data_IF_069271742018
#
_entry.id   IF_069271742018
#
_cell.length_a   1.000
_cell.length_b   1.000
_cell.length_c   1.000
_cell.angle_alpha   90.00
_cell.angle_beta   90.00
_cell.angle_gamma   90.00
#
_symmetry.space_group_name_H-M   'P 1'
#
loop_
_entity.id
_entity.type
_entity.pdbx_description
1 polymer ?
#
# COMPACT_ATOMS: atom_id res chain seq x y z
N UNK A 1 1.25 33.17 -8.58
CA UNK A 1 1.34 31.47 -8.85
C UNK A 1 2.88 31.76 -8.63
N UNK A 2 3.61 31.13 -7.34
CA UNK A 2 4.45 30.70 -7.08
C UNK A 2 4.88 29.43 -8.14
N UNK A 3 5.81 29.44 -8.95
CA UNK A 3 6.65 28.42 -9.58
C UNK A 3 7.06 27.75 -8.87
N UNK A 4 6.68 26.42 -8.35
CA UNK A 4 7.30 25.45 -8.18
C UNK A 4 8.74 25.06 -8.44
N UNK A 5 9.61 24.25 -7.70
CA UNK A 5 10.84 24.26 -8.31
C UNK A 5 10.58 22.89 -9.29
N UNK A 6 11.23 22.96 -10.14
CA UNK A 6 11.61 21.65 -10.63
C UNK A 6 12.14 20.33 -10.40
N UNK A 7 11.44 19.46 -10.94
CA UNK A 7 12.20 17.92 -10.51
C UNK A 7 14.20 17.80 -10.33
N UNK A 8 14.20 18.56 -11.82
CA UNK A 8 16.08 19.04 -11.84
C UNK A 8 16.18 19.77 -10.48
N UNK A 9 15.84 20.75 -9.88
CA UNK A 9 16.04 21.39 -8.79
C UNK A 9 15.74 21.16 -7.71
N UNK A 10 14.85 20.10 -7.24
CA UNK A 10 14.56 19.15 -6.03
C UNK A 10 15.80 18.08 -5.94
N UNK A 11 15.65 17.57 -6.80
CA UNK A 11 17.10 16.60 -6.61
C UNK A 11 18.56 16.72 -6.71
N UNK A 12 18.64 18.18 -6.96
CA UNK A 12 20.11 18.48 -6.57
C UNK A 12 19.75 19.51 -5.47
N UNK A 13 19.08 19.57 -4.64
CA UNK A 13 18.58 20.30 -3.35
C UNK A 13 18.26 19.01 -2.57
N UNK A 14 18.13 17.83 -2.84
CA UNK A 14 18.39 16.48 -2.00
C UNK A 14 20.03 15.81 -1.71
N UNK A 15 20.42 16.04 -3.45
CA UNK A 15 21.75 15.46 -3.23
C UNK A 15 22.60 16.75 -2.45
N UNK A 16 22.56 17.81 -2.50
CA UNK A 16 23.36 19.20 -1.80
C UNK A 16 22.94 18.74 -0.29
N UNK A 17 21.79 18.18 0.25
CA UNK A 17 21.83 17.85 1.42
C UNK A 17 22.16 16.67 2.13
N UNK A 18 22.12 15.29 0.98
CA UNK A 18 22.81 14.58 1.66
C UNK A 18 24.35 14.39 2.03
N UNK A 19 24.97 15.30 0.77
CA UNK A 19 26.33 15.34 0.88
C UNK A 19 27.32 15.96 2.29
N UNK A 20 26.45 17.36 2.73
CA UNK A 20 26.54 18.24 3.61
C UNK A 20 26.22 17.73 4.28
N UNK A 21 25.63 16.58 4.84
CA UNK A 21 25.37 15.98 6.06
C UNK A 21 25.48 14.49 6.44
N UNK A 22 26.70 14.27 5.43
CA UNK A 22 26.67 12.85 5.48
C UNK A 22 25.89 11.75 5.84
N UNK A 23 24.65 11.84 4.99
CA UNK A 23 23.53 11.28 5.55
C UNK A 23 23.35 10.35 4.50
N UNK A 24 22.57 8.94 4.95
CA UNK A 24 21.23 7.97 3.80
C UNK A 24 20.20 8.62 3.98
N UNK A 25 19.59 8.63 2.96
CA UNK A 25 17.94 8.62 2.33
C UNK A 25 17.39 7.24 1.90
N UNK A 26 16.43 7.02 2.68
CA UNK A 26 15.19 6.03 2.04
C UNK A 26 14.32 6.51 1.64
N UNK A 27 14.25 6.14 0.34
CA UNK A 27 13.09 6.88 0.03
C UNK A 27 12.15 5.93 -0.60
N UNK A 28 10.58 5.46 -0.48
CA UNK A 28 9.84 5.03 -0.60
C UNK A 28 8.75 5.83 -1.33
N UNK A 29 8.75 5.95 -2.75
CA UNK A 29 7.59 5.86 -3.73
C UNK A 29 6.56 4.66 -3.79
N UNK A 30 5.30 5.25 -3.28
CA UNK A 30 4.45 4.44 -3.75
C UNK A 30 3.44 4.89 -4.92
N UNK A 31 2.73 4.13 -5.36
CA UNK A 31 1.63 4.21 -6.63
C UNK A 31 2.40 5.14 -7.80
N UNK A 32 4.09 4.09 -8.14
CA UNK A 32 4.93 4.55 -9.29
C UNK A 32 4.58 4.58 -10.22
N UNK A 33 3.43 3.86 -10.77
CA UNK A 33 2.67 3.80 -12.01
C UNK A 33 2.36 4.93 -12.67
N UNK A 34 1.60 5.50 -11.51
CA UNK A 34 0.83 6.64 -11.85
C UNK A 34 1.68 7.77 -11.87
N UNK A 35 3.03 7.75 -11.28
CA UNK A 35 4.16 8.86 -11.71
C UNK A 35 4.83 8.80 -12.86
N UNK A 36 5.22 6.98 -13.33
CA UNK A 36 5.84 6.92 -14.52
C UNK A 36 4.98 7.27 -16.10
N UNK A 37 3.16 6.94 -15.56
CA UNK A 37 2.77 7.10 -16.90
C UNK A 37 2.32 8.54 -17.15
N UNK A 38 2.36 9.82 -15.89
CA UNK A 38 2.05 11.15 -16.34
C UNK A 38 3.74 11.86 -16.82
N UNK A 39 5.02 11.33 -16.18
CA UNK A 39 6.13 12.37 -16.31
C UNK A 39 7.19 11.81 -17.22
N UNK A 40 6.54 9.93 -17.38
CA UNK A 40 7.55 8.93 -17.95
C UNK A 40 8.97 8.91 -16.55
N UNK A 41 9.82 8.15 -17.11
CA UNK A 41 10.66 7.37 -16.05
C UNK A 41 11.93 7.94 -15.94
N UNK A 42 11.86 9.65 -15.93
CA UNK A 42 13.14 10.25 -15.88
C UNK A 42 13.46 10.75 -14.58
N UNK A 43 12.33 11.07 -13.56
CA UNK A 43 12.64 11.30 -12.57
C UNK A 43 12.98 10.39 -11.91
N UNK A 44 12.78 8.25 -11.82
CA UNK A 44 13.35 7.84 -11.65
C UNK A 44 14.79 7.28 -11.88
N UNK A 45 14.71 7.61 -12.85
CA UNK A 45 16.65 7.28 -13.96
C UNK A 45 17.15 8.13 -13.15
N UNK A 46 16.60 10.19 -12.97
CA UNK A 46 17.78 10.78 -12.28
C UNK A 46 17.85 10.31 -10.26
N UNK A 47 16.78 9.82 -9.69
CA UNK A 47 16.98 9.04 -8.75
C UNK A 47 17.83 8.01 -8.60
N UNK A 48 17.79 7.48 -9.39
CA UNK A 48 18.81 6.28 -9.51
C UNK A 48 20.56 6.38 -9.63
N UNK A 49 20.51 7.75 -10.14
CA UNK A 49 21.74 8.27 -10.33
C UNK A 49 22.33 9.61 -9.33
N UNK A 50 21.63 9.71 -7.85
CA UNK A 50 21.69 10.95 -7.48
C UNK A 50 23.09 10.95 -7.08
N UNK A 51 23.81 9.66 -6.56
CA UNK A 51 25.01 8.66 -5.60
C UNK A 51 25.79 9.12 -6.99
N UNK A 52 25.93 9.22 -8.24
CA UNK A 52 26.68 9.11 -9.51
C UNK A 52 27.81 10.22 -9.31
N UNK A 53 29.26 9.81 -9.05
CA UNK A 53 30.57 10.64 -9.38
C UNK A 53 30.85 11.20 -8.04
N UNK A 54 30.10 11.16 -6.79
CA UNK A 54 30.61 10.52 -5.65
C UNK A 54 31.42 10.05 -4.61
N UNK A 55 32.49 10.65 -3.64
CA UNK A 55 33.22 9.64 -3.22
C UNK A 55 32.54 9.59 -2.16
N UNK A 56 31.91 8.74 -1.76
CA UNK A 56 31.66 7.88 -0.31
C UNK A 56 30.85 9.15 0.70
N UNK A 57 29.94 10.57 0.17
CA UNK A 57 29.39 11.37 1.42
C UNK A 57 27.74 11.14 0.40
N UNK A 58 27.25 10.56 1.40
CA UNK A 58 25.76 10.90 1.29
C UNK A 58 24.87 9.67 0.35
N UNK A 59 24.13 8.97 0.60
CA UNK A 59 23.95 7.89 -0.46
C UNK A 59 21.97 7.52 -0.10
N UNK A 60 21.71 7.31 -1.53
CA UNK A 60 19.94 7.18 -1.49
C UNK A 60 19.77 5.42 -1.73
N UNK A 61 18.85 5.14 -1.00
CA UNK A 61 18.19 4.04 -1.24
C UNK A 61 16.69 4.25 -1.86
N UNK A 62 16.47 3.44 -3.11
CA UNK A 62 15.04 3.71 -3.52
C UNK A 62 14.00 2.73 -3.58
N UNK A 63 13.00 2.54 -2.80
CA UNK A 63 11.79 1.92 -2.81
C UNK A 63 10.36 2.02 -4.26
N UNK A 64 10.62 1.25 -5.05
CA UNK A 64 9.20 1.67 -5.39
C UNK A 64 8.36 0.68 -5.19
N UNK A 65 7.14 0.67 -5.40
CA UNK A 65 5.96 0.02 -4.78
C UNK A 65 4.57 0.63 -6.22
N UNK A 66 3.99 -0.47 -6.49
CA UNK A 66 2.80 -0.52 -7.53
C UNK A 66 2.25 -1.51 -7.51
N UNK A 67 1.12 -1.22 -7.91
CA UNK A 67 -0.16 -2.43 -8.10
C UNK A 67 -0.52 -2.82 -9.43
N UNK A 68 0.79 -2.39 -10.01
CA UNK A 68 0.99 -2.60 -11.69
C UNK A 68 1.40 -3.75 -11.88
N UNK A 69 1.57 -5.30 -12.20
CA UNK A 69 2.62 -5.68 -12.73
C UNK A 69 3.26 -6.15 -13.66
N UNK A 70 2.85 -5.22 -14.70
CA UNK A 70 3.27 -4.75 -16.16
C UNK A 70 4.31 -3.59 -16.02
N UNK A 71 4.55 -2.88 -14.75
CA UNK A 71 5.11 -1.75 -14.33
C UNK A 71 6.74 -2.01 -14.81
N UNK A 72 7.40 -2.96 -14.68
CA UNK A 72 8.69 -3.27 -15.40
C UNK A 72 8.53 -2.97 -16.83
N UNK A 73 7.58 -3.13 -17.83
CA UNK A 73 7.51 -2.85 -19.08
C UNK A 73 7.26 -1.29 -19.74
N UNK A 74 6.86 -0.54 -18.42
CA UNK A 74 7.26 0.91 -18.11
C UNK A 74 8.59 1.29 -18.10
N UNK A 75 9.28 0.82 -17.79
CA UNK A 75 10.78 0.80 -17.36
C UNK A 75 11.72 1.05 -18.69
N UNK A 76 12.52 2.30 -19.10
CA UNK A 76 13.43 1.47 -19.96
C UNK A 76 15.17 0.88 -19.40
N UNK A 77 15.40 0.16 -20.34
CA UNK A 77 16.23 -0.86 -20.05
C UNK A 77 17.17 -0.66 -19.07
N UNK A 78 18.10 0.45 -19.05
CA UNK A 78 19.05 1.58 -18.33
C UNK A 78 18.38 1.47 -17.02
N UNK A 79 17.06 1.70 -16.75
CA UNK A 79 16.55 1.94 -15.02
C UNK A 79 16.23 0.37 -14.62
N UNK A 80 15.97 -0.97 -15.80
CA UNK A 80 15.78 -2.10 -14.80
C UNK A 80 16.51 -3.08 -14.46
N UNK A 81 17.60 -2.62 -15.83
CA UNK A 81 19.46 -3.07 -15.32
C UNK A 81 20.13 -2.35 -13.68
N UNK A 82 19.66 -1.36 -13.63
CA UNK A 82 20.23 -0.06 -12.57
C UNK A 82 19.04 -1.05 -11.13
N UNK A 83 17.89 -1.00 -11.21
CA UNK A 83 16.84 -2.15 -10.08
C UNK A 83 17.66 -3.27 -9.96
N UNK A 84 17.60 -4.00 -10.90
CA UNK A 84 18.59 -5.45 -10.59
C UNK A 84 17.17 -6.35 -10.40
N UNK A 85 17.29 -7.67 -11.46
CA UNK A 85 16.07 -8.63 -11.45
C UNK A 85 15.73 -8.97 -10.31
N UNK A 86 16.88 -9.46 -9.26
CA UNK A 86 16.59 -9.76 -7.93
C UNK A 86 16.16 -8.92 -6.86
N UNK A 87 15.98 -8.01 -7.25
CA UNK A 87 15.77 -6.65 -6.40
C UNK A 87 14.17 -6.64 -6.08
N UNK A 88 13.16 -7.20 -6.78
CA UNK A 88 11.85 -7.38 -7.51
C UNK A 88 11.21 -8.75 -6.58
N UNK A 89 10.30 -7.61 -5.47
CA UNK A 89 9.94 -8.15 -4.55
C UNK A 89 8.44 -8.35 -5.01
N UNK A 90 7.51 -9.65 -5.22
CA UNK A 90 6.31 -9.64 -5.27
C UNK A 90 5.67 -10.08 -4.43
N UNK A 91 4.26 -9.30 -4.56
CA UNK A 91 3.33 -9.86 -3.22
C UNK A 91 2.37 -10.33 -3.73
N UNK A 92 1.92 -11.78 -3.57
CA UNK A 92 0.53 -11.99 -3.48
C UNK A 92 -0.67 -11.32 -2.92
N UNK A 93 -2.30 -11.36 -3.45
CA UNK A 93 -3.33 -11.17 -2.72
C UNK A 93 -3.13 -11.78 -1.42
N UNK A 94 -4.12 -11.77 -0.58
CA UNK A 94 -3.99 -12.73 0.72
C UNK A 94 -5.17 -13.59 0.28
N UNK A 95 -5.07 -14.77 0.79
CA UNK A 95 -6.05 -16.22 0.88
C UNK A 95 -6.87 -15.81 2.48
N UNK A 96 -8.24 -16.44 2.13
CA UNK A 96 -8.97 -16.54 3.18
C UNK A 96 -8.43 -16.67 4.71
N UNK A 97 -7.58 -17.54 4.55
CA UNK A 97 -6.96 -17.62 6.09
C UNK A 97 -6.14 -16.15 6.47
N UNK A 98 -5.44 -15.70 5.84
CA UNK A 98 -4.38 -14.62 6.09
C UNK A 98 -5.33 -13.21 6.43
N UNK A 99 -6.60 -13.37 5.85
CA UNK A 99 -7.57 -12.41 5.86
C UNK A 99 -8.66 -13.00 7.17
N UNK A 100 -8.77 -13.76 7.31
CA UNK A 100 -9.57 -14.44 8.64
C UNK A 100 -8.54 -13.68 10.06
N UNK A 101 -7.46 -14.23 9.42
CA UNK A 101 -6.25 -13.77 10.87
C UNK A 101 -5.96 -12.36 11.50
N UNK A 102 -6.12 -11.19 9.77
CA UNK A 102 -5.68 -9.80 9.99
C UNK A 102 -7.16 -8.95 10.51
N UNK A 103 -8.46 -9.94 10.31
CA UNK A 103 -9.65 -9.54 11.35
C UNK A 103 -9.62 -9.76 12.60
N UNK A 104 -8.86 -11.18 13.14
CA UNK A 104 -8.91 -11.69 13.92
C UNK A 104 -7.86 -10.60 14.70
N UNK A 105 -6.35 -10.11 14.43
CA UNK A 105 -5.96 -9.73 14.78
C UNK A 105 -6.38 -8.20 15.59
N UNK A 106 -7.09 -7.47 14.24
CA UNK A 106 -7.90 -6.25 14.32
C UNK A 106 -9.20 -6.20 15.42
N UNK A 107 -9.78 -7.77 15.51
CA UNK A 107 -10.68 -7.54 16.87
C UNK A 107 -10.40 -7.78 18.05
N UNK A 108 -8.96 -8.52 18.20
CA UNK A 108 -8.46 -8.68 19.41
C UNK A 108 -7.91 -7.62 19.73
N UNK A 109 -7.25 -6.64 19.01
CA UNK A 109 -6.80 -4.99 19.47
C UNK A 109 -7.98 -3.74 19.95
N UNK A 110 -8.85 -4.07 19.41
CA UNK A 110 -9.97 -2.99 19.39
C UNK A 110 -11.89 -3.39 19.89
N UNK A 111 -11.68 -5.00 20.46
CA UNK A 111 -12.81 -5.52 20.70
C UNK A 111 -12.85 -6.24 21.62
N UNK A 112 -14.19 -5.94 22.71
CA UNK A 112 -14.27 -7.19 23.63
C UNK A 112 -13.93 -8.27 23.37
N UNK A 113 -12.84 -9.11 24.44
CA UNK A 113 -12.80 -10.23 24.41
C UNK A 113 -14.62 -11.29 24.53
N UNK A 114 -14.24 -12.28 23.21
CA UNK A 114 -15.89 -12.81 22.99
C UNK A 114 -17.06 -11.90 21.92
N UNK A 115 -16.65 -10.66 21.71
CA UNK A 115 -17.90 -9.88 21.11
C UNK A 115 -17.72 -10.23 19.26
N UNK A 116 -16.90 -10.96 19.18
CA UNK A 116 -16.88 -11.31 17.76
C UNK A 116 -16.48 -12.86 17.98
N UNK A 117 -17.51 -13.68 16.97
CA UNK A 117 -16.98 -15.21 17.29
C UNK A 117 -16.16 -15.46 16.14
N UNK A 118 -15.86 -16.77 15.89
CA UNK A 118 -14.50 -17.43 15.11
C UNK A 118 -15.49 -17.58 13.54
N UNK A 119 -16.85 -17.96 13.60
CA UNK A 119 -17.47 -18.21 12.52
C UNK A 119 -17.87 -16.61 12.00
N UNK A 120 -17.97 -15.83 12.65
CA UNK A 120 -17.61 -14.11 11.94
C UNK A 120 -16.77 -13.91 11.36
N UNK A 121 -15.54 -14.34 11.51
CA UNK A 121 -14.07 -13.89 11.57
C UNK A 121 -14.18 -15.22 9.94
N UNK A 122 -14.17 -16.41 10.02
CA UNK A 122 -13.91 -16.75 9.17
C UNK A 122 -15.27 -16.13 7.90
N UNK A 123 -16.21 -16.13 8.17
CA UNK A 123 -17.04 -14.57 7.30
C UNK A 123 -16.85 -13.95 6.28
N UNK A 124 -16.05 -13.01 7.24
CA UNK A 124 -15.27 -12.08 6.32
C UNK A 124 -14.06 -12.48 5.78
N UNK A 125 -13.43 -13.35 6.34
CA UNK A 125 -12.14 -14.11 5.41
C UNK A 125 -12.64 -14.57 4.30
N UNK A 126 -13.78 -15.06 4.14
CA UNK A 126 -14.20 -15.71 2.47
C UNK A 126 -14.79 -14.55 2.08
N UNK A 127 -15.25 -13.29 2.32
CA UNK A 127 -16.00 -12.13 1.61
C UNK A 127 -15.03 -11.63 0.87
N UNK A 128 -13.82 -11.30 1.87
CA UNK A 128 -12.67 -10.09 1.17
C UNK A 128 -12.01 -11.41 0.36
N UNK A 129 -12.14 -12.75 0.39
CA UNK A 129 -10.74 -13.49 -0.05
C UNK A 129 -11.33 -13.08 -2.03
N UNK A 130 -12.24 -12.62 -2.11
CA UNK A 130 -12.87 -12.49 -3.59
C UNK A 130 -12.34 -11.63 -4.45
N UNK A 131 -11.33 -10.87 -3.29
CA UNK A 131 -11.03 -9.51 -4.17
C UNK A 131 -9.20 -9.72 -3.26
N UNK A 132 -9.00 -11.01 -1.98
CA UNK A 132 -7.80 -10.49 -1.56
C UNK A 132 -7.38 -9.36 -1.16
N UNK A 133 -7.94 -8.40 -0.53
CA UNK A 133 -7.96 -7.18 0.04
C UNK A 133 -7.67 -7.12 1.20
N UNK A 134 -7.02 -6.63 2.31
CA UNK A 134 -6.95 -6.79 3.45
C UNK A 134 -7.88 -5.80 4.06
N UNK A 135 -7.79 -4.58 3.24
CA UNK A 135 -8.68 -3.59 3.60
C UNK A 135 -10.03 -3.59 3.79
N UNK A 136 -10.55 -4.86 2.74
CA UNK A 136 -11.93 -5.17 2.93
C UNK A 136 -12.26 -6.26 3.89
N UNK A 137 -11.57 -6.77 3.97
CA UNK A 137 -11.63 -7.50 5.31
C UNK A 137 -11.76 -6.57 6.75
N UNK A 138 -11.15 -5.37 6.85
CA UNK A 138 -10.56 -4.76 7.72
C UNK A 138 -12.32 -3.33 7.90
N UNK A 139 -12.45 -3.19 6.66
CA UNK A 139 -14.28 -2.59 6.73
C UNK A 139 -15.15 -3.40 6.76
N UNK A 140 -15.07 -4.57 6.49
CA UNK A 140 -16.16 -5.32 7.18
C UNK A 140 -15.98 -6.02 8.42
N UNK A 141 -15.36 -5.65 8.70
CA UNK A 141 -15.51 -6.18 10.47
C UNK A 141 -15.80 -4.97 11.23
N UNK A 142 -15.17 -3.45 10.82
CA UNK A 142 -15.71 -2.30 11.64
C UNK A 142 -17.03 -2.20 10.86
N UNK A 143 -17.30 -2.12 9.80
CA UNK A 143 -19.02 -1.68 9.85
C UNK A 143 -19.78 -2.80 10.29
N UNK A 144 -19.62 -4.36 10.69
CA UNK A 144 -20.37 -5.22 11.16
C UNK A 144 -20.51 -4.87 12.56
N UNK A 145 -19.68 -3.99 13.39
CA UNK A 145 -19.11 -3.98 15.01
C UNK A 145 -20.23 -2.37 14.54
N UNK A 146 -19.70 -1.67 14.36
CA UNK A 146 -20.73 -0.27 14.75
C UNK A 146 -22.40 -0.89 14.01
N UNK A 147 -22.97 -1.33 13.63
CA UNK A 147 -23.79 -2.33 13.14
C UNK A 147 -24.68 -3.02 14.13
N UNK A 148 -23.76 -3.66 15.36
CA UNK A 148 -24.12 -4.73 15.99
C UNK A 148 -24.33 -3.75 17.23
N UNK A 149 -23.55 -2.36 17.21
CA UNK A 149 -23.79 -1.18 18.43
C UNK A 149 -24.77 -0.33 18.14
N UNK A 150 -25.67 0.23 16.77
CA UNK A 150 -26.53 0.75 16.32
C UNK A 150 -27.77 -0.39 16.80
N UNK A 151 -27.60 -0.60 17.22
CA UNK A 151 -28.68 -2.38 17.48
C UNK A 151 -28.55 -2.84 18.91
N UNK A 152 -27.50 -2.02 19.49
CA UNK A 152 -27.80 -2.25 21.43
C UNK A 152 -27.04 -3.33 21.42
N UNK A 153 -26.32 -4.21 20.25
CA UNK A 153 -25.64 -5.75 20.92
C UNK A 153 -24.32 -5.46 21.12
N UNK A 154 -24.02 -6.23 22.14
CA UNK A 154 -22.75 -6.31 22.44
C UNK A 154 -22.20 -7.27 21.93
N UNK A 155 -22.41 -8.11 20.72
CA UNK A 155 -21.71 -8.84 19.90
C UNK A 155 -22.53 -8.75 18.35
N UNK A 156 -21.40 -8.96 17.53
CA UNK A 156 -21.37 -9.33 16.26
C UNK A 156 -21.45 -10.42 15.94
N UNK A 157 -23.05 -10.63 14.87
CA UNK A 157 -23.33 -11.71 13.82
C UNK A 157 -23.58 -11.72 12.51
N UNK A 158 -24.00 -12.87 12.02
CA UNK A 158 -23.30 -12.95 10.51
C UNK A 158 -23.77 -12.03 9.57
N UNK A 159 -25.19 -11.74 9.89
CA UNK A 159 -26.15 -10.40 9.59
C UNK A 159 -25.40 -9.57 9.12
N UNK A 160 -24.90 -9.29 10.21
CA UNK A 160 -24.43 -7.67 10.61
C UNK A 160 -23.25 -7.32 9.73
N UNK A 161 -22.72 -8.76 9.03
CA UNK A 161 -21.38 -8.85 7.87
C UNK A 161 -22.51 -8.80 6.28
N UNK A 162 -23.45 -9.75 6.34
CA UNK A 162 -23.85 -9.52 4.95
C UNK A 162 -25.00 -7.85 4.86
N UNK A 163 -25.34 -7.21 5.66
CA UNK A 163 -25.86 -6.24 4.87
C UNK A 163 -24.90 -5.10 5.20
N UNK A 164 -23.76 -5.42 5.77
CA UNK A 164 -22.22 -4.60 5.17
C UNK A 164 -22.11 -4.46 3.80
N UNK A 165 -21.67 -5.84 3.57
CA UNK A 165 -21.18 -6.15 2.43
C UNK A 165 -21.78 -5.48 1.33
N UNK A 166 -23.56 -5.65 1.21
CA UNK A 166 -24.34 -4.85 0.21
C UNK A 166 -24.11 -3.88 0.21
N UNK A 167 -23.56 -2.65 1.31
CA UNK A 167 -22.97 -1.49 1.20
C UNK A 167 -21.64 -1.16 0.64
N UNK A 168 -21.12 -1.81 0.93
CA UNK A 168 -20.02 -1.60 0.48
C UNK A 168 -19.30 -1.84 -0.99
N UNK A 169 -20.18 -2.80 -1.47
CA UNK A 169 -20.83 -3.30 -2.77
C UNK A 169 -21.30 -1.91 -3.83
N UNK A 170 -22.26 -1.43 -3.30
CA UNK A 170 -22.49 -0.07 -3.57
C UNK A 170 -22.14 1.10 -3.28
N UNK A 171 -21.11 1.61 -2.42
CA UNK A 171 -19.92 2.70 -2.78
C UNK A 171 -19.16 2.48 -4.10
N UNK A 172 -19.01 1.27 -4.40
CA UNK A 172 -17.41 0.76 -5.72
C UNK A 172 -18.65 0.72 -6.83
N UNK A 173 -18.19 2.60 -7.54
CA UNK A 173 -18.37 2.64 -8.84
C UNK A 173 -17.84 1.43 -9.57
N UNK A 174 -18.98 0.53 -10.59
CA UNK A 174 -18.63 -0.15 -11.68
C UNK A 174 -17.23 -0.10 -12.51
N UNK A 175 -16.17 -0.26 -12.53
CA UNK A 175 -15.34 -0.24 -13.92
C UNK A 175 -15.25 -0.38 -14.54
#
# INVERSE_FOLDING_TARGET
PERGLSSGEIIQSIRRNLISHNSHLLLVLDEVDLLIRRDNSDLIYKLLRIDEGQEKQGSLSLILVSQDSMLLKLFEPAIISRLGASNILKMNPYDKKGLTEIARQRADIACRNGSISEEVLQKIGVMAAESGDARLAIELLDSSIRRAESSGRGEVLIEDIEQSSARVAAIEPSQ
#
